data_IF_112403851599
#
_entry.id   IF_112403851599
#
_cell.length_a   1.000
_cell.length_b   1.000
_cell.length_c   1.000
_cell.angle_alpha   90.00
_cell.angle_beta   90.00
_cell.angle_gamma   90.00
#
_symmetry.space_group_name_H-M   'P 1'
#
loop_
_entity.id
_entity.type
_entity.pdbx_description
1 polymer ?
#
# COMPACT_ATOMS: atom_id res chain seq x y z
N UNK A 1 18.96 11.01 -26.47
CA UNK A 1 18.15 9.92 -25.84
C UNK A 1 17.57 8.43 -25.63
N UNK A 2 16.91 7.81 -24.79
CA UNK A 2 15.80 8.54 -24.14
C UNK A 2 15.61 8.19 -22.57
N UNK A 3 14.82 9.06 -21.74
CA UNK A 3 14.58 9.21 -20.63
C UNK A 3 14.75 8.06 -19.32
N UNK A 4 15.63 8.25 -18.48
CA UNK A 4 15.54 7.35 -17.27
C UNK A 4 13.90 7.62 -17.19
N UNK A 5 13.52 6.35 -16.79
CA UNK A 5 12.53 6.05 -15.78
C UNK A 5 12.73 6.95 -14.74
N UNK A 6 11.80 8.18 -14.13
CA UNK A 6 11.61 8.57 -13.22
C UNK A 6 11.27 7.39 -12.02
N UNK A 7 12.66 6.76 -11.23
CA UNK A 7 12.12 6.34 -9.60
C UNK A 7 10.87 6.95 -8.82
N UNK A 8 10.15 6.76 -9.03
CA UNK A 8 9.13 6.87 -7.89
C UNK A 8 9.13 6.61 -6.63
N UNK A 9 10.17 7.95 -6.03
CA UNK A 9 10.14 7.56 -4.80
C UNK A 9 9.27 7.26 -4.00
N UNK A 10 9.30 6.80 -3.36
CA UNK A 10 8.09 6.61 -2.21
C UNK A 10 8.46 7.30 -1.19
N UNK A 11 7.44 7.65 -0.41
CA UNK A 11 7.81 8.81 0.23
C UNK A 11 7.35 7.98 2.17
N UNK A 12 8.63 7.85 2.53
CA UNK A 12 8.43 7.46 3.94
C UNK A 12 7.84 7.95 5.01
N UNK A 13 6.83 7.37 5.37
CA UNK A 13 5.87 7.88 6.46
C UNK A 13 5.73 6.93 7.93
N UNK A 14 5.60 7.80 9.10
CA UNK A 14 5.17 6.96 10.52
C UNK A 14 4.27 6.81 10.50
N UNK A 15 3.60 5.27 10.20
CA UNK A 15 2.22 4.87 10.52
C UNK A 15 1.55 4.52 12.06
N UNK A 16 1.14 4.86 12.69
CA UNK A 16 0.55 4.17 14.12
C UNK A 16 -0.90 3.52 13.64
N UNK A 17 -0.82 2.43 13.74
CA UNK A 17 -1.76 1.02 13.72
C UNK A 17 -2.11 0.43 14.47
N UNK A 18 -3.14 -0.10 14.90
CA UNK A 18 -3.21 -1.24 16.11
C UNK A 18 -2.36 -2.71 14.94
N UNK A 19 -1.55 -3.16 16.36
CA UNK A 19 -0.71 -3.84 16.48
C UNK A 19 -1.57 -5.24 15.80
N UNK A 20 -2.58 -5.58 16.20
CA UNK A 20 -3.19 -6.93 15.93
C UNK A 20 -4.16 -6.90 14.75
N UNK A 21 -4.41 -5.25 14.18
CA UNK A 21 -4.48 -5.46 12.58
C UNK A 21 -2.76 -5.44 11.81
N UNK A 22 -1.81 -4.47 12.29
CA UNK A 22 -0.51 -5.42 11.36
C UNK A 22 -0.42 -6.60 10.82
N UNK A 23 -0.33 -7.46 12.64
CA UNK A 23 -0.36 -9.03 12.59
C UNK A 23 -1.54 -10.10 11.42
N UNK A 24 -2.37 -9.38 11.25
CA UNK A 24 -3.54 -9.63 10.37
C UNK A 24 -2.96 -8.80 9.14
N UNK A 25 -2.44 -8.29 8.48
CA UNK A 25 -2.16 -7.40 7.77
C UNK A 25 -1.03 -8.20 7.26
N UNK A 26 -0.01 -8.89 8.16
CA UNK A 26 1.43 -9.61 7.71
C UNK A 26 1.00 -10.77 6.97
N UNK A 27 -0.04 -11.26 8.01
CA UNK A 27 -0.24 -12.82 7.40
C UNK A 27 -0.79 -12.90 6.13
N UNK A 28 -1.99 -12.09 5.52
CA UNK A 28 -2.41 -11.92 4.69
C UNK A 28 -1.23 -11.26 3.42
N UNK A 29 -0.13 -10.13 3.44
CA UNK A 29 0.89 -10.17 2.78
C UNK A 29 1.57 -11.19 2.25
N UNK A 30 2.16 -12.36 3.42
CA UNK A 30 2.64 -13.45 2.95
C UNK A 30 1.65 -14.47 2.06
N UNK A 31 0.38 -14.68 2.47
CA UNK A 31 -0.29 -15.50 1.43
C UNK A 31 -0.41 -15.23 0.05
N UNK A 32 -0.16 -13.84 0.16
CA UNK A 32 -0.11 -13.14 -1.63
C UNK A 32 1.06 -13.07 -1.58
N UNK A 33 2.56 -13.17 -1.12
CA UNK A 33 3.66 -13.70 -1.54
C UNK A 33 3.98 -11.95 -1.91
N UNK A 34 3.71 -11.10 -0.65
CA UNK A 34 3.98 -9.56 -0.92
C UNK A 34 4.46 -8.97 0.46
N UNK A 35 5.18 -8.37 0.16
CA UNK A 35 5.81 -7.69 1.51
C UNK A 35 4.75 -6.38 2.37
N UNK A 36 4.75 -6.28 3.48
CA UNK A 36 3.80 -5.78 4.29
C UNK A 36 3.68 -4.73 3.89
N UNK A 37 4.37 -3.79 3.51
CA UNK A 37 4.38 -2.47 3.08
C UNK A 37 3.87 -2.44 1.47
N UNK A 38 4.47 -3.03 0.67
CA UNK A 38 3.72 -3.55 -0.79
C UNK A 38 1.75 -3.66 -0.43
N UNK A 39 1.73 -4.57 0.87
CA UNK A 39 -0.38 -4.98 0.87
C UNK A 39 -0.51 -3.74 1.30
N UNK A 40 -0.17 -3.14 2.30
CA UNK A 40 -0.95 -2.08 2.75
C UNK A 40 -0.49 -0.38 1.92
N UNK A 41 0.30 -0.40 0.82
CA UNK A 41 0.23 0.46 -0.41
C UNK A 41 -0.65 -0.19 -1.20
N UNK A 42 -1.18 -1.44 -1.32
CA UNK A 42 -2.20 -1.60 -2.27
C UNK A 42 -3.69 -1.66 -1.81
N UNK A 43 -3.86 -1.66 -0.69
CA UNK A 43 -5.17 -1.45 0.11
C UNK A 43 -4.95 0.11 0.13
N UNK A 44 -4.33 0.57 0.78
CA UNK A 44 -4.55 2.33 0.48
C UNK A 44 -5.12 2.92 -0.90
N UNK A 45 -4.28 2.11 -1.80
CA UNK A 45 -4.80 2.10 -3.28
C UNK A 45 -6.00 1.90 -3.77
N UNK A 46 -6.52 0.78 -3.49
CA UNK A 46 -8.17 0.33 -2.97
C UNK A 46 -8.95 1.22 -2.67
N UNK A 47 -8.92 1.57 -1.60
CA UNK A 47 -9.34 2.34 -0.63
C UNK A 47 -10.22 4.15 -1.64
N UNK A 48 -8.73 4.36 -1.77
CA UNK A 48 -8.83 5.72 -2.53
C UNK A 48 -9.52 5.58 -3.96
N UNK A 49 -9.08 4.41 -4.72
CA UNK A 49 -9.99 4.29 -5.75
C UNK A 49 -11.20 3.73 -5.58
N UNK A 50 -11.81 3.32 -4.25
CA UNK A 50 -13.14 2.97 -4.11
C UNK A 50 -13.58 4.46 -3.92
N UNK A 51 -12.98 5.22 -3.05
CA UNK A 51 -13.87 6.64 -2.48
C UNK A 51 -14.46 7.24 -3.95
N UNK A 52 -13.43 7.28 -4.84
CA UNK A 52 -13.32 8.08 -6.11
C UNK A 52 -14.61 7.94 -6.41
N UNK A 53 -14.87 6.26 -6.60
CA UNK A 53 -16.29 6.02 -7.36
C UNK A 53 -17.12 5.97 -6.64
N UNK A 54 -17.61 6.27 -5.83
CA UNK A 54 -18.50 6.35 -4.89
C UNK A 54 -18.55 8.23 -4.69
N UNK A 55 -17.80 8.69 -4.79
CA UNK A 55 -18.17 10.02 -5.32
C UNK A 55 -18.71 10.83 -6.71
N UNK A 56 -18.74 9.60 -7.39
CA UNK A 56 -19.49 10.01 -9.07
C UNK A 56 -20.60 9.95 -8.69
#
# INVERSE_FOLDING_TARGET
MPGGRKKVEKKRLLLRIDPALHDDLRVWAEDEFRSINAQIEFLLKQAVAKRKRDER
#
